data_IF_928858281486
#
_entry.id   IF_928858281486
#
_cell.length_a   1.000
_cell.length_b   1.000
_cell.length_c   1.000
_cell.angle_alpha   90.00
_cell.angle_beta   90.00
_cell.angle_gamma   90.00
#
_symmetry.space_group_name_H-M   'P 1'
#
loop_
_entity.id
_entity.type
_entity.pdbx_description
1 polymer ?
#
# COMPACT_ATOMS: atom_id res chain seq x y z
N UNK A 1 -5.88 17.51 -3.44
CA UNK A 1 -4.36 17.17 -2.90
C UNK A 1 -3.32 15.85 -2.83
N UNK A 2 -2.73 15.37 -3.19
CA UNK A 2 -1.99 14.20 -3.28
C UNK A 2 -1.78 14.27 -1.83
N UNK A 3 -1.75 12.62 -1.02
CA UNK A 3 -0.91 12.50 0.63
C UNK A 3 -0.07 11.12 0.27
N UNK A 4 0.45 11.51 -1.13
CA UNK A 4 1.47 10.22 -1.24
C UNK A 4 2.41 10.82 -2.09
N UNK A 5 3.77 10.57 -2.47
CA UNK A 5 5.05 11.19 -2.87
C UNK A 5 5.17 10.15 -4.56
N UNK A 6 5.90 10.80 -5.55
CA UNK A 6 6.12 9.94 -6.82
C UNK A 6 6.56 8.68 -6.50
N UNK A 7 7.75 8.48 -5.47
CA UNK A 7 8.22 7.18 -5.27
C UNK A 7 7.37 6.12 -4.87
N UNK A 8 6.02 6.42 -4.33
CA UNK A 8 5.15 5.39 -3.68
C UNK A 8 4.22 4.98 -4.87
N UNK A 9 4.27 5.42 -6.35
CA UNK A 9 3.18 5.66 -7.43
C UNK A 9 3.51 4.51 -8.16
N UNK A 10 3.00 3.10 -8.65
CA UNK A 10 3.40 2.54 -9.88
C UNK A 10 2.26 2.19 -10.20
N UNK A 11 2.28 1.75 -11.64
CA UNK A 11 1.43 1.73 -12.48
C UNK A 11 1.51 -0.08 -12.40
N UNK A 12 0.13 0.16 -12.68
CA UNK A 12 -0.69 -1.49 -11.99
C UNK A 12 0.38 -2.95 -12.80
N UNK A 13 1.09 -2.61 -14.50
CA UNK A 13 1.70 -3.18 -15.09
C UNK A 13 3.25 -3.54 -14.56
N UNK A 14 3.49 -2.71 -13.88
CA UNK A 14 4.75 -2.34 -13.08
C UNK A 14 5.08 -3.42 -11.92
N UNK A 15 3.70 -2.80 -10.96
CA UNK A 15 3.65 -3.51 -9.66
C UNK A 15 3.63 -5.23 -10.04
N UNK A 16 2.48 -5.39 -11.02
CA UNK A 16 2.63 -7.15 -11.16
C UNK A 16 4.08 -7.86 -11.46
N UNK A 17 4.98 -7.05 -12.21
CA UNK A 17 6.27 -6.99 -12.11
C UNK A 17 7.09 -7.18 -11.26
N UNK A 18 6.66 -6.51 -10.32
CA UNK A 18 7.62 -6.23 -9.40
C UNK A 18 7.35 -6.50 -8.04
N UNK A 19 6.48 -7.09 -7.88
CA UNK A 19 5.40 -7.07 -6.64
C UNK A 19 6.30 -8.19 -5.07
N UNK A 20 7.44 -8.89 -5.86
CA UNK A 20 8.16 -9.74 -4.69
C UNK A 20 9.23 -8.39 -4.39
N UNK A 21 9.96 -7.27 -5.25
CA UNK A 21 10.76 -6.12 -4.81
C UNK A 21 9.77 -5.41 -4.01
N UNK A 22 8.51 -5.28 -4.00
CA UNK A 22 7.62 -4.25 -3.45
C UNK A 22 7.39 -4.18 -2.26
N UNK A 23 7.35 -5.95 -1.82
CA UNK A 23 6.52 -6.71 -0.39
C UNK A 23 8.44 -6.67 0.42
N UNK A 24 9.31 -6.89 -0.44
CA UNK A 24 10.63 -7.14 0.09
C UNK A 24 10.89 -5.35 0.77
N UNK A 25 10.47 -4.15 -0.01
CA UNK A 25 10.77 -3.08 0.37
C UNK A 25 9.62 -2.74 1.37
N UNK A 26 8.48 -3.13 1.29
CA UNK A 26 7.70 -2.82 2.70
C UNK A 26 8.12 -3.61 3.87
N UNK A 27 8.61 -4.40 3.60
CA UNK A 27 9.03 -5.51 4.67
C UNK A 27 10.53 -5.06 5.44
N UNK A 28 11.27 -4.16 4.69
CA UNK A 28 12.38 -4.02 5.25
C UNK A 28 11.81 -2.18 5.52
N UNK A 29 11.08 -1.65 5.15
CA UNK A 29 10.79 -0.08 5.95
C UNK A 29 11.42 0.70 4.61
N UNK A 30 12.16 0.11 3.52
CA UNK A 30 12.39 1.46 2.98
C UNK A 30 11.31 2.16 2.00
N UNK A 31 9.94 1.21 2.38
CA UNK A 31 8.77 1.96 1.75
C UNK A 31 7.69 1.96 2.74
N UNK A 32 6.15 2.55 2.61
CA UNK A 32 5.52 2.80 3.55
C UNK A 32 4.49 2.13 2.82
N UNK A 33 4.45 2.29 1.48
CA UNK A 33 3.49 1.95 0.44
C UNK A 33 3.38 2.18 -0.56
N UNK A 34 2.50 1.61 -1.27
CA UNK A 34 2.42 1.93 -2.68
C UNK A 34 1.20 1.86 -3.14
N UNK A 35 0.94 2.98 -3.82
CA UNK A 35 -0.18 3.80 -4.54
C UNK A 35 -0.08 2.77 -6.58
N UNK A 36 -1.02 2.05 -6.40
CA UNK A 36 -1.32 1.45 -8.02
C UNK A 36 -1.91 2.19 -8.66
N UNK A 37 -1.41 2.84 -9.65
CA UNK A 37 -2.45 3.13 -11.04
C UNK A 37 -2.54 2.37 -11.65
N UNK A 38 -3.97 2.24 -12.03
CA UNK A 38 -4.61 1.93 -13.52
C UNK A 38 -5.24 2.97 -14.15
N UNK A 39 -4.73 3.08 -15.58
CA UNK A 39 -5.60 3.95 -16.67
C UNK A 39 -5.60 5.01 -16.03
N UNK A 40 -4.59 5.42 -15.61
CA UNK A 40 -4.14 7.22 -15.04
C UNK A 40 -4.55 7.38 -13.60
N UNK A 41 -5.07 6.72 -13.07
CA UNK A 41 -5.68 6.90 -12.04
C UNK A 41 -5.60 5.96 -10.36
N UNK A 42 -5.28 5.96 -9.67
CA UNK A 42 -5.22 5.45 -8.33
C UNK A 42 -5.70 4.64 -8.06
N UNK A 43 -5.82 3.72 -7.76
CA UNK A 43 -6.68 2.18 -7.72
C UNK A 43 -6.93 1.38 -6.86
N UNK A 44 -5.85 1.26 -6.13
CA UNK A 44 -5.10 0.53 -4.91
C UNK A 44 -4.00 0.86 -4.36
N UNK A 45 -3.82 0.38 -2.90
CA UNK A 45 -2.88 1.11 -2.25
C UNK A 45 -2.29 -0.40 -1.46
N UNK A 46 -1.08 -0.65 -1.50
CA UNK A 46 -0.33 -1.80 -0.93
C UNK A 46 0.01 -1.36 0.26
N UNK A 47 -0.04 -2.37 1.51
CA UNK A 47 0.52 -1.73 2.77
C UNK A 47 1.01 -2.99 3.12
N UNK A 48 2.43 -2.55 3.74
CA UNK A 48 2.48 -3.89 4.84
C UNK A 48 1.46 -4.03 6.07
N UNK A 49 0.97 -5.35 6.74
CA UNK A 49 0.11 -5.72 7.18
C UNK A 49 -0.49 -4.98 8.69
N UNK A 50 0.99 -4.36 8.90
CA UNK A 50 1.35 -3.97 10.33
C UNK A 50 0.58 -2.53 10.15
N UNK A 51 0.60 -1.40 8.77
CA UNK A 51 0.66 -0.39 8.75
C UNK A 51 -1.26 -0.37 8.56
N UNK A 52 -1.06 -1.53 7.82
CA UNK A 52 -3.00 -1.75 7.89
C UNK A 52 -3.65 -1.48 9.12
N UNK A 53 -3.41 -2.39 9.71
CA UNK A 53 -4.02 -2.58 11.28
C UNK A 53 -3.81 -1.91 12.19
N UNK A 54 -2.63 -0.93 11.90
CA UNK A 54 -2.54 0.63 12.59
C UNK A 54 -3.85 1.18 12.11
N UNK A 55 -4.00 1.59 10.57
CA UNK A 55 -4.72 2.25 10.01
C UNK A 55 -6.45 1.77 10.56
N UNK A 56 -6.31 1.11 10.66
CA UNK A 56 -7.83 -0.15 10.93
C UNK A 56 -7.85 0.70 12.46
N UNK A 57 -7.35 0.37 13.44
CA UNK A 57 -7.20 1.06 14.83
C UNK A 57 -7.61 2.19 14.62
N UNK A 58 -7.08 3.37 14.40
CA UNK A 58 -7.23 4.46 14.32
C UNK A 58 -9.01 5.05 13.47
N UNK A 59 -8.71 3.64 13.10
CA UNK A 59 -10.74 4.23 12.54
C UNK A 59 -11.55 3.30 13.37
N UNK A 60 -11.11 2.65 14.52
CA UNK A 60 -12.14 2.37 14.96
C UNK A 60 -12.39 0.85 15.25
N UNK A 61 -11.94 0.62 13.60
CA UNK A 61 -12.52 -1.43 12.99
C UNK A 61 -11.71 -2.36 13.52
N UNK A 62 -10.57 -2.17 14.18
CA UNK A 62 -9.89 -3.52 14.25
C UNK A 62 -10.04 -4.09 15.17
N UNK A 63 -11.11 -3.91 16.20
CA UNK A 63 -11.24 -5.21 17.24
C UNK A 63 -12.55 -5.52 16.52
N UNK A 64 -13.10 -5.70 15.75
CA UNK A 64 -13.83 -6.00 15.07
C UNK A 64 -13.41 -7.50 14.46
N UNK A 65 -13.76 -8.83 14.56
CA UNK A 65 -13.07 -9.42 13.97
C UNK A 65 -12.73 -10.00 12.47
N UNK A 66 -11.89 -10.48 11.86
CA UNK A 66 -12.15 -11.15 10.22
C UNK A 66 -12.41 -12.09 10.27
N UNK A 67 -13.83 -12.14 9.87
CA UNK A 67 -14.87 -13.18 10.05
C UNK A 67 -14.06 -14.54 9.47
#
# INVERSE_FOLDING_TARGET
MPTFTLDEVVAARDAARRFSSMMQRLRDGSARRFIVFFRNRPQAVVLHITEYERLLQLAGELERPAA
#
